data_IF_599781808746
#
_entry.id   IF_599781808746
#
_cell.length_a   1.000
_cell.length_b   1.000
_cell.length_c   1.000
_cell.angle_alpha   90.00
_cell.angle_beta   90.00
_cell.angle_gamma   90.00
#
_symmetry.space_group_name_H-M   'P 1'
#
loop_
_entity.id
_entity.type
_entity.pdbx_description
1 polymer ?
#
# COMPACT_ATOMS: atom_id res chain seq x y z
N UNK A 1 12.05 -38.66 -11.91
CA UNK A 1 12.59 -37.49 -10.81
C UNK A 1 11.71 -36.34 -10.83
N UNK A 2 10.33 -36.08 -11.07
CA UNK A 2 9.84 -35.12 -11.33
C UNK A 2 9.12 -34.14 -10.61
N UNK A 3 9.01 -35.26 -8.90
CA UNK A 3 8.26 -35.04 -7.47
C UNK A 3 8.75 -33.54 -7.03
N UNK A 4 10.05 -33.84 -6.52
CA UNK A 4 11.12 -33.04 -5.42
C UNK A 4 11.09 -31.19 -6.16
N UNK A 5 11.53 -31.27 -7.83
CA UNK A 5 11.40 -30.36 -8.20
C UNK A 5 10.36 -29.42 -8.33
N UNK A 6 8.84 -30.02 -8.40
CA UNK A 6 7.80 -29.22 -8.52
C UNK A 6 7.41 -28.84 -7.58
N UNK A 7 7.33 -29.63 -6.39
CA UNK A 7 7.41 -29.04 -5.12
C UNK A 7 8.25 -27.59 -4.37
N UNK A 8 9.58 -27.32 -4.33
CA UNK A 8 10.11 -26.46 -4.30
C UNK A 8 9.57 -25.26 -5.49
N UNK A 9 9.06 -25.64 -6.82
CA UNK A 9 9.10 -24.62 -7.21
C UNK A 9 7.31 -23.82 -6.64
N UNK A 10 6.33 -25.02 -6.29
CA UNK A 10 5.67 -24.34 -5.51
C UNK A 10 5.89 -23.51 -4.29
N UNK A 11 6.63 -24.00 -3.37
CA UNK A 11 7.10 -23.30 -2.44
C UNK A 11 7.59 -22.02 -2.56
N UNK A 12 8.39 -22.10 -3.78
CA UNK A 12 8.91 -20.51 -4.05
C UNK A 12 7.75 -19.58 -4.51
N UNK A 13 6.80 -19.79 -5.25
CA UNK A 13 5.48 -19.33 -5.85
C UNK A 13 4.48 -19.41 -4.62
N UNK A 14 4.32 -19.83 -3.85
CA UNK A 14 3.50 -19.62 -2.32
C UNK A 14 4.18 -18.51 -1.60
N UNK A 15 5.48 -18.11 -1.21
CA UNK A 15 6.27 -17.18 -0.80
C UNK A 15 5.90 -15.87 -1.01
N UNK A 16 6.04 -15.77 -2.90
CA UNK A 16 5.68 -14.57 -3.34
C UNK A 16 4.30 -14.00 -3.22
N UNK A 17 3.20 -14.68 -2.98
CA UNK A 17 1.91 -14.67 -3.19
C UNK A 17 1.97 -13.67 -1.86
N UNK A 18 2.72 -14.50 -0.55
CA UNK A 18 2.36 -13.68 0.75
C UNK A 18 2.81 -11.91 1.13
N UNK A 19 3.67 -11.37 -0.05
CA UNK A 19 4.53 -10.56 -0.11
C UNK A 19 3.78 -9.08 -0.51
N UNK A 20 2.64 -9.77 -0.32
CA UNK A 20 1.64 -8.53 -1.13
C UNK A 20 0.86 -7.61 -0.28
N UNK A 21 0.78 -8.11 1.19
CA UNK A 21 0.06 -7.03 1.93
C UNK A 21 0.51 -6.61 3.44
N UNK A 22 1.97 -5.64 3.42
CA UNK A 22 1.68 -5.11 4.47
C UNK A 22 1.14 -3.63 4.97
N UNK A 23 0.30 -3.12 3.80
CA UNK A 23 -0.39 -2.42 3.51
C UNK A 23 -1.76 -2.23 3.98
N UNK A 24 -2.38 -1.82 4.58
CA UNK A 24 -3.74 -1.73 5.15
C UNK A 24 -4.43 -1.01 4.31
N UNK A 25 -5.03 -0.90 3.51
CA UNK A 25 -5.69 0.32 2.97
C UNK A 25 -6.90 1.26 3.55
N UNK A 26 -6.98 2.00 3.89
CA UNK A 26 -8.27 2.53 5.05
C UNK A 26 -8.75 4.10 4.08
N UNK A 27 -9.86 4.46 4.38
CA UNK A 27 -10.52 5.73 3.93
C UNK A 27 -10.01 6.65 3.84
N UNK A 28 -9.72 7.37 2.62
CA UNK A 28 -9.70 8.90 3.18
C UNK A 28 -10.39 9.91 3.98
N UNK A 29 -9.95 10.52 4.91
CA UNK A 29 -10.67 11.57 5.66
C UNK A 29 -9.95 12.61 5.68
N UNK A 30 -9.35 13.07 4.24
CA UNK A 30 -8.44 14.42 4.47
C UNK A 30 -9.51 15.29 3.13
N UNK A 31 -10.01 15.89 3.97
CA UNK A 31 -10.99 16.82 2.99
C UNK A 31 -10.63 17.57 1.67
N UNK A 32 -9.08 17.81 1.74
CA UNK A 32 -8.37 18.31 0.11
C UNK A 32 -8.37 17.28 -0.60
N UNK A 33 -8.27 15.67 0.08
CA UNK A 33 -8.35 14.67 -1.14
C UNK A 33 -9.83 14.36 -1.69
N UNK A 34 -10.96 15.10 -0.79
CA UNK A 34 -12.21 14.34 -1.60
C UNK A 34 -12.43 15.01 -3.05
N UNK A 35 -13.20 13.97 -3.96
CA UNK A 35 -13.26 14.53 -5.20
C UNK A 35 -12.34 14.04 -5.87
N UNK A 36 -11.03 13.25 -5.74
CA UNK A 36 -10.43 12.38 -6.66
C UNK A 36 -10.71 11.11 -6.96
N UNK A 37 -10.14 10.54 -8.10
CA UNK A 37 -10.84 9.46 -8.70
C UNK A 37 -10.06 7.92 -7.79
N UNK A 38 -9.93 8.49 -6.51
CA UNK A 38 -9.57 7.15 -5.23
C UNK A 38 -10.20 7.80 -4.03
N UNK A 39 -10.68 6.70 -3.54
CA UNK A 39 -11.12 7.05 -2.20
C UNK A 39 -10.57 6.25 -0.84
N UNK A 40 -9.22 5.47 -1.08
CA UNK A 40 -8.99 4.25 -0.54
C UNK A 40 -7.18 5.25 -0.21
N UNK A 41 -6.48 4.85 0.86
CA UNK A 41 -5.22 5.20 0.85
C UNK A 41 -4.73 4.11 1.65
N UNK A 42 -3.03 3.66 1.80
CA UNK A 42 -2.55 3.14 2.62
C UNK A 42 -1.47 3.38 3.23
N UNK A 43 -0.84 2.90 4.68
CA UNK A 43 -0.15 3.39 5.06
C UNK A 43 1.20 2.21 5.20
N UNK A 44 2.42 2.54 5.93
CA UNK A 44 2.82 3.79 5.22
C UNK A 44 3.02 4.14 3.77
N UNK A 45 2.92 5.31 3.40
CA UNK A 45 3.02 5.87 2.03
C UNK A 45 4.17 5.82 1.58
N UNK A 46 4.46 6.12 0.09
CA UNK A 46 6.08 6.63 -0.21
C UNK A 46 6.85 7.80 0.03
N UNK A 47 6.37 8.30 0.84
CA UNK A 47 6.79 9.67 2.28
C UNK A 47 7.28 9.07 3.53
N UNK A 48 6.85 7.92 3.90
CA UNK A 48 7.27 7.62 5.41
C UNK A 48 6.25 7.78 5.78
N UNK A 49 5.21 8.34 5.77
CA UNK A 49 4.01 8.96 7.08
C UNK A 49 3.53 7.65 7.16
N UNK A 50 3.11 7.69 8.76
CA UNK A 50 2.43 6.25 8.72
C UNK A 50 1.30 6.10 9.30
N UNK A 51 0.38 7.58 9.16
CA UNK A 51 -1.40 7.85 9.11
C UNK A 51 -1.47 9.42 8.05
N UNK A 52 -2.54 9.34 8.22
CA UNK A 52 -3.35 10.29 7.66
C UNK A 52 -3.12 11.83 8.23
N UNK A 53 -3.32 11.60 9.53
CA UNK A 53 -2.78 13.17 9.83
C UNK A 53 -1.56 13.79 9.81
N UNK A 54 -0.07 12.60 9.73
CA UNK A 54 0.82 12.98 9.88
C UNK A 54 1.41 13.53 8.35
N UNK A 55 0.93 12.67 7.18
CA UNK A 55 0.57 12.93 5.85
C UNK A 55 -0.46 14.57 5.27
N UNK A 56 -1.12 14.59 6.43
CA UNK A 56 -2.02 16.06 5.96
C UNK A 56 -0.94 17.25 6.28
N UNK A 57 -0.57 16.94 7.46
CA UNK A 57 0.61 18.12 8.37
C UNK A 57 1.63 18.67 7.19
N UNK A 58 2.21 17.48 6.12
CA UNK A 58 2.72 17.70 5.57
C UNK A 58 2.83 18.10 3.84
N UNK A 59 1.50 17.88 3.77
CA UNK A 59 0.93 18.36 2.18
C UNK A 59 1.16 19.78 2.15
N UNK A 60 1.81 19.86 0.91
CA UNK A 60 2.22 21.24 0.17
C UNK A 60 0.73 21.57 -0.65
N UNK A 61 0.54 22.54 -1.57
CA UNK A 61 -0.61 22.56 -1.92
C UNK A 61 -0.66 22.19 -3.44
N UNK A 62 0.19 21.26 -3.93
CA UNK A 62 0.17 20.84 -5.10
C UNK A 62 0.41 18.92 -4.93
N UNK A 63 0.35 18.66 -3.63
CA UNK A 63 0.81 17.32 -3.47
C UNK A 63 -0.32 16.54 -2.41
N UNK A 64 -1.16 15.98 -3.37
CA UNK A 64 -2.60 15.90 -2.99
C UNK A 64 -2.82 13.88 -2.75
N UNK A 65 -1.71 13.69 -3.84
CA UNK A 65 -1.73 12.16 -4.17
C UNK A 65 -0.70 11.47 -3.12
N UNK A 66 -0.20 11.88 -2.10
CA UNK A 66 0.21 10.83 -1.15
C UNK A 66 -0.38 10.93 0.01
N UNK A 67 -2.03 11.23 -0.28
CA UNK A 67 -2.38 10.96 1.13
C UNK A 67 -3.50 9.31 0.96
#
# INVERSE_FOLDING_TARGET
MLGPLWVVLALIWVRSCQAHSFFTCEPIKVHRCMGMPYNMTFFPNMMEHYDQEIAASKMEALIIYIV
#
